data_IF_435355916714
#
_entry.id   IF_435355916714
#
_cell.length_a   1.000
_cell.length_b   1.000
_cell.length_c   1.000
_cell.angle_alpha   90.00
_cell.angle_beta   90.00
_cell.angle_gamma   90.00
#
_symmetry.space_group_name_H-M   'P 1'
#
loop_
_entity.id
_entity.type
_entity.pdbx_description
1 polymer ?
#
# COMPACT_ATOMS: atom_id res chain seq x y z
N UNK A 1 -20.49 -30.52 -63.21
CA UNK A 1 -21.96 -30.72 -62.81
C UNK A 1 -22.21 -31.55 -61.79
N UNK A 2 -22.42 -31.34 -60.28
CA UNK A 2 -22.22 -32.23 -59.25
C UNK A 2 -23.29 -31.78 -58.11
N UNK A 3 -24.06 -32.47 -57.87
CA UNK A 3 -24.82 -32.43 -56.74
C UNK A 3 -24.05 -32.80 -55.23
N UNK A 4 -24.20 -32.17 -54.25
CA UNK A 4 -24.33 -33.13 -52.96
C UNK A 4 -25.53 -33.81 -52.29
N UNK A 5 -25.13 -34.13 -51.86
CA UNK A 5 -26.07 -35.55 -51.47
C UNK A 5 -26.70 -34.84 -49.72
N UNK A 6 -27.81 -35.50 -49.94
CA UNK A 6 -28.95 -35.15 -48.64
C UNK A 6 -28.70 -36.60 -47.61
N UNK A 7 -28.29 -36.28 -46.38
CA UNK A 7 -28.20 -37.24 -45.66
C UNK A 7 -29.51 -37.55 -44.72
N UNK A 8 -29.98 -39.16 -44.56
CA UNK A 8 -31.22 -39.30 -43.96
C UNK A 8 -31.50 -39.08 -42.24
N UNK A 9 -32.62 -39.06 -41.90
CA UNK A 9 -32.75 -38.62 -40.59
C UNK A 9 -32.25 -40.22 -39.42
N UNK A 10 -32.07 -39.66 -37.59
CA UNK A 10 -31.77 -40.68 -37.02
C UNK A 10 -33.20 -41.32 -36.70
N UNK A 11 -32.84 -42.61 -36.29
CA UNK A 11 -34.13 -43.74 -35.52
C UNK A 11 -34.57 -43.08 -33.94
N UNK A 12 -35.61 -43.70 -33.24
CA UNK A 12 -36.27 -43.33 -32.42
C UNK A 12 -35.67 -44.35 -31.34
N UNK A 13 -35.32 -44.37 -30.42
CA UNK A 13 -35.55 -45.11 -29.14
C UNK A 13 -36.02 -45.65 -28.36
N UNK A 14 -35.77 -47.20 -28.91
CA UNK A 14 -36.82 -48.52 -27.88
C UNK A 14 -36.79 -48.02 -26.20
N UNK A 15 -37.45 -48.03 -25.65
CA UNK A 15 -37.44 -48.60 -23.91
C UNK A 15 -37.19 -49.88 -23.29
N UNK A 16 -36.07 -49.82 -22.48
CA UNK A 16 -35.67 -50.76 -22.06
C UNK A 16 -36.04 -51.23 -20.58
N UNK A 17 -36.52 -52.42 -20.31
CA UNK A 17 -36.98 -52.36 -18.70
C UNK A 17 -35.58 -51.93 -17.66
N UNK A 18 -35.94 -52.12 -16.18
CA UNK A 18 -35.05 -51.31 -15.40
C UNK A 18 -34.56 -52.21 -14.89
N UNK A 19 -33.17 -52.23 -14.77
CA UNK A 19 -32.08 -53.48 -14.28
C UNK A 19 -32.19 -53.63 -12.57
N UNK A 20 -32.61 -54.78 -11.49
CA UNK A 20 -32.90 -54.68 -10.46
C UNK A 20 -31.58 -53.93 -9.58
N UNK A 21 -30.35 -53.70 -10.40
CA UNK A 21 -28.86 -53.03 -9.63
C UNK A 21 -29.62 -51.62 -9.13
N UNK A 22 -30.63 -51.00 -9.82
CA UNK A 22 -30.41 -49.62 -9.20
C UNK A 22 -31.27 -49.32 -8.15
N UNK A 23 -31.98 -50.15 -7.84
CA UNK A 23 -32.65 -50.25 -6.01
C UNK A 23 -32.22 -50.06 -4.93
N UNK A 24 -30.75 -50.97 -5.27
CA UNK A 24 -30.15 -51.16 -4.32
C UNK A 24 -29.15 -49.99 -4.07
N UNK A 25 -28.64 -49.22 -5.10
CA UNK A 25 -28.34 -47.96 -5.42
C UNK A 25 -28.50 -46.71 -4.69
N UNK A 26 -29.72 -46.53 -4.76
CA UNK A 26 -30.64 -45.68 -4.02
C UNK A 26 -31.01 -46.05 -2.32
N UNK A 27 -31.42 -46.81 -2.40
CA UNK A 27 -32.08 -47.43 -1.09
C UNK A 27 -31.01 -47.39 0.24
N UNK A 28 -30.07 -47.57 0.06
CA UNK A 28 -28.68 -48.10 0.99
C UNK A 28 -28.46 -46.53 1.71
N UNK A 29 -28.01 -45.65 1.10
CA UNK A 29 -27.90 -44.43 1.54
C UNK A 29 -29.17 -43.47 2.31
N UNK A 30 -30.40 -43.89 1.78
CA UNK A 30 -31.30 -43.32 1.94
C UNK A 30 -31.73 -44.01 3.74
N UNK A 31 -31.53 -45.12 3.82
CA UNK A 31 -31.62 -45.95 5.05
C UNK A 31 -30.51 -45.29 5.55
N UNK A 32 -29.18 -45.29 5.15
CA UNK A 32 -27.97 -44.96 6.25
C UNK A 32 -28.44 -43.15 6.76
N UNK A 33 -28.94 -42.64 5.98
CA UNK A 33 -29.21 -41.19 6.58
C UNK A 33 -30.23 -41.01 7.22
N UNK A 34 -31.36 -42.21 7.59
CA UNK A 34 -32.24 -42.15 8.46
C UNK A 34 -31.55 -42.79 9.41
N UNK A 35 -30.68 -44.10 9.72
CA UNK A 35 -30.34 -44.32 11.05
C UNK A 35 -29.85 -43.28 11.65
N UNK A 36 -28.87 -42.38 10.90
CA UNK A 36 -27.76 -40.87 11.75
C UNK A 36 -28.61 -40.26 12.12
N UNK A 37 -29.89 -39.78 11.49
CA UNK A 37 -31.08 -38.93 11.76
C UNK A 37 -31.60 -39.59 13.71
N UNK A 38 -31.98 -40.50 13.60
CA UNK A 38 -32.41 -41.49 14.59
C UNK A 38 -31.64 -41.56 16.24
N UNK A 39 -30.45 -41.96 15.50
CA UNK A 39 -29.24 -41.36 16.61
C UNK A 39 -28.67 -39.65 16.67
N UNK A 40 -29.04 -39.11 16.12
CA UNK A 40 -29.07 -37.78 16.70
C UNK A 40 -30.45 -37.30 17.65
N UNK A 41 -31.55 -37.67 17.19
CA UNK A 41 -32.34 -37.70 18.12
C UNK A 41 -32.46 -38.68 19.65
N UNK A 42 -31.80 -39.54 19.62
CA UNK A 42 -31.62 -40.24 20.95
C UNK A 42 -30.55 -39.20 21.43
N UNK A 43 -29.41 -38.12 20.67
CA UNK A 43 -28.52 -37.87 21.76
C UNK A 43 -29.11 -36.78 22.33
N UNK A 44 -29.64 -36.19 21.38
CA UNK A 44 -31.01 -34.43 22.09
C UNK A 44 -31.46 -34.81 22.91
N UNK A 45 -32.37 -36.01 22.83
CA UNK A 45 -33.12 -36.51 23.90
C UNK A 45 -32.44 -37.23 25.36
N UNK A 46 -31.12 -37.48 25.39
CA UNK A 46 -30.43 -37.24 26.60
C UNK A 46 -29.44 -36.67 27.96
N UNK A 47 -29.65 -35.28 27.02
CA UNK A 47 -29.17 -34.01 27.51
C UNK A 47 -30.19 -33.28 27.76
N UNK A 48 -30.63 -33.24 29.21
CA UNK A 48 -31.74 -32.22 29.53
C UNK A 48 -30.88 -31.11 29.87
N UNK A 49 -31.59 -29.79 29.11
CA UNK A 49 -30.73 -28.45 29.28
C UNK A 49 -30.50 -28.26 30.62
N UNK A 50 -28.93 -28.36 31.31
CA UNK A 50 -28.43 -27.71 32.40
C UNK A 50 -29.10 -26.13 32.48
N UNK A 51 -29.89 -25.67 33.28
CA UNK A 51 -30.46 -24.23 33.40
C UNK A 51 -29.24 -23.95 34.72
N UNK A 52 -27.92 -23.41 33.99
CA UNK A 52 -27.04 -23.01 34.67
C UNK A 52 -27.60 -21.16 34.94
N UNK A 53 -28.30 -21.03 35.61
CA UNK A 53 -28.55 -19.67 36.39
C UNK A 53 -27.08 -19.44 37.46
N UNK A 54 -26.56 -18.26 36.75
CA UNK A 54 -25.60 -17.46 37.25
C UNK A 54 -26.17 -16.94 38.20
N UNK A 55 -25.16 -17.62 39.93
CA UNK A 55 -25.62 -16.44 41.04
C UNK A 55 -25.47 -15.18 40.80
N UNK A 56 -26.48 -14.20 41.04
CA UNK A 56 -26.52 -12.63 41.16
C UNK A 56 -25.34 -11.94 41.79
N UNK A 57 -24.28 -11.89 41.09
CA UNK A 57 -23.04 -11.04 41.38
C UNK A 57 -23.39 -9.57 41.24
N UNK A 58 -23.32 -9.09 42.52
CA UNK A 58 -23.80 -7.62 42.87
C UNK A 58 -22.41 -7.27 41.93
N UNK A 59 -23.26 -5.73 40.78
CA UNK A 59 -22.75 -4.92 40.25
C UNK A 59 -21.88 -3.95 41.06
N UNK A 60 -19.92 -4.24 41.52
CA UNK A 60 -19.53 -3.35 41.48
C UNK A 60 -19.16 -2.56 40.77
N UNK A 61 -19.36 -1.17 40.60
CA UNK A 61 -19.06 -0.43 39.13
C UNK A 61 -17.52 -0.02 39.01
N UNK A 62 -16.96 -1.39 38.78
CA UNK A 62 -15.52 -1.05 38.33
C UNK A 62 -15.67 -0.07 37.21
N UNK A 63 -14.58 0.78 37.22
CA UNK A 63 -14.46 2.18 36.37
C UNK A 63 -13.99 1.47 35.47
N UNK A 64 -14.82 1.81 34.31
CA UNK A 64 -14.77 1.46 32.75
C UNK A 64 -13.28 1.89 32.60
N UNK A 65 -12.65 1.15 32.36
CA UNK A 65 -11.41 1.55 31.36
C UNK A 65 -11.48 2.20 30.15
N UNK A 66 -11.54 3.31 30.26
CA UNK A 66 -11.54 4.54 28.83
C UNK A 66 -10.69 4.26 28.25
N UNK A 67 -10.64 3.52 27.08
CA UNK A 67 -9.75 3.30 25.95
C UNK A 67 -9.38 4.64 25.06
N UNK A 68 -8.14 4.98 25.74
CA UNK A 68 -8.02 6.63 25.03
C UNK A 68 -8.60 7.06 23.42
N UNK A 69 -10.18 7.23 23.54
CA UNK A 69 -10.51 8.05 21.95
C UNK A 69 -9.07 8.68 21.65
N UNK A 70 -8.87 9.14 20.08
CA UNK A 70 -7.88 9.85 19.54
C UNK A 70 -8.98 10.99 19.47
N UNK A 71 -8.49 12.32 20.33
CA UNK A 71 -8.99 13.43 20.00
C UNK A 71 -9.33 14.09 18.68
N UNK A 72 -10.41 14.17 18.06
CA UNK A 72 -10.76 14.94 16.63
C UNK A 72 -9.90 15.79 16.16
N UNK A 73 -9.08 16.33 16.99
CA UNK A 73 -8.26 17.46 16.11
C UNK A 73 -6.67 16.79 16.87
N UNK A 74 -6.36 15.63 16.72
CA UNK A 74 -4.68 15.15 16.89
C UNK A 74 -4.38 14.76 15.51
N UNK A 75 -3.43 15.89 15.22
CA UNK A 75 -3.23 15.04 13.65
C UNK A 75 -1.72 14.30 14.13
N UNK A 76 -1.85 13.21 13.52
CA UNK A 76 -0.75 12.22 14.14
C UNK A 76 0.84 12.07 13.17
N UNK A 77 0.99 13.46 12.59
CA UNK A 77 1.72 13.80 11.56
C UNK A 77 2.92 15.06 11.76
N UNK A 78 2.33 15.62 13.16
CA UNK A 78 2.74 16.73 13.73
C UNK A 78 3.44 15.76 14.89
N UNK A 79 4.70 16.04 15.48
CA UNK A 79 4.98 15.52 16.50
C UNK A 79 6.58 15.97 16.37
N UNK A 80 7.51 15.06 17.59
CA UNK A 80 8.73 14.53 17.64
C UNK A 80 9.49 13.31 17.67
N UNK A 81 10.58 13.39 16.75
CA UNK A 81 11.47 11.76 17.22
C UNK A 81 12.09 11.85 18.21
N UNK A 82 12.02 10.91 19.56
CA UNK A 82 12.54 10.70 21.00
C UNK A 82 12.78 8.98 20.74
N UNK A 83 14.01 8.74 21.58
CA UNK A 83 14.63 7.76 22.08
C UNK A 83 13.86 7.12 22.62
N UNK A 84 13.50 5.78 21.90
CA UNK A 84 12.40 4.49 22.68
C UNK A 84 12.86 3.38 22.57
N UNK A 85 12.54 2.21 23.69
CA UNK A 85 12.57 1.01 23.34
C UNK A 85 11.34 0.61 22.43
N UNK A 86 11.32 0.31 21.12
CA UNK A 86 10.59 -0.79 20.79
C UNK A 86 10.78 -1.80 19.99
N UNK A 87 10.33 -2.81 20.37
CA UNK A 87 11.12 -3.96 19.71
C UNK A 87 10.69 -4.09 18.30
N UNK A 88 11.45 -4.86 17.57
CA UNK A 88 11.14 -4.99 16.09
C UNK A 88 10.25 -5.97 15.72
N UNK A 89 9.34 -5.49 15.37
CA UNK A 89 7.93 -6.33 14.57
C UNK A 89 8.66 -7.69 13.95
N UNK A 90 9.79 -7.11 13.00
CA UNK A 90 10.06 -8.36 12.40
C UNK A 90 11.51 -8.37 12.18
N UNK A 91 12.18 -9.45 11.96
CA UNK A 91 13.60 -9.39 11.32
C UNK A 91 14.13 -9.42 9.85
N UNK A 92 14.94 -9.61 9.57
CA UNK A 92 15.54 -9.91 8.09
C UNK A 92 15.27 -10.72 7.11
N UNK A 93 14.29 -11.79 8.14
CA UNK A 93 13.73 -13.16 7.31
C UNK A 93 12.61 -12.77 6.81
N UNK A 94 12.00 -11.67 7.10
CA UNK A 94 10.24 -11.75 6.51
C UNK A 94 10.31 -11.64 5.52
N UNK A 95 9.38 -13.23 4.08
CA UNK A 95 9.27 -13.10 2.99
C UNK A 95 9.24 -12.53 1.98
N UNK A 96 8.85 -10.81 2.86
CA UNK A 96 8.11 -10.06 1.73
C UNK A 96 9.23 -8.88 1.17
N UNK A 97 10.59 -9.21 1.81
CA UNK A 97 11.30 -7.82 1.48
C UNK A 97 11.79 -7.90 0.30
N UNK A 98 12.63 -7.07 -0.15
CA UNK A 98 13.21 -6.31 -1.24
C UNK A 98 14.83 -6.38 -0.65
N UNK A 99 15.57 -7.06 -1.62
CA UNK A 99 17.25 -7.03 -1.13
C UNK A 99 17.72 -5.75 -0.90
N UNK A 100 17.29 -4.62 -1.59
CA UNK A 100 17.95 -3.74 -1.37
C UNK A 100 17.44 -3.07 -0.33
N UNK A 101 16.37 -2.92 0.28
CA UNK A 101 16.10 -2.28 1.66
C UNK A 101 15.95 -3.65 3.04
N UNK A 102 16.37 -4.63 2.59
CA UNK A 102 17.00 -5.37 3.97
C UNK A 102 18.14 -5.19 4.54
N UNK A 103 18.06 -3.86 5.21
CA UNK A 103 19.52 -3.06 5.69
C UNK A 103 20.04 -4.49 6.86
N UNK A 104 19.09 -5.05 7.32
CA UNK A 104 19.21 -5.60 8.56
C UNK A 104 20.21 -6.79 7.41
N UNK A 105 19.58 -7.68 6.73
CA UNK A 105 20.64 -9.02 6.04
C UNK A 105 21.93 -7.98 5.35
N UNK A 106 21.48 -6.92 4.62
CA UNK A 106 22.93 -6.56 4.06
C UNK A 106 23.97 -5.81 4.99
N UNK A 107 24.04 -5.84 6.42
CA UNK A 107 24.98 -5.69 7.17
C UNK A 107 25.33 -4.04 7.46
N UNK A 108 23.64 -3.70 7.66
CA UNK A 108 24.04 -2.02 7.84
C UNK A 108 24.55 -1.40 9.31
N UNK A 109 25.14 -1.03 9.51
CA UNK A 109 26.00 -0.77 10.77
C UNK A 109 24.52 0.01 11.53
N UNK A 110 24.42 0.04 13.06
CA UNK A 110 24.02 1.43 13.70
C UNK A 110 22.18 1.09 13.59
N UNK A 111 21.57 0.04 12.52
CA UNK A 111 20.40 -0.42 12.70
C UNK A 111 19.64 -0.51 13.64
N UNK A 112 20.51 -0.97 15.24
CA UNK A 112 19.82 -0.61 16.46
C UNK A 112 19.16 0.59 16.73
N UNK A 113 19.98 1.30 16.73
CA UNK A 113 20.09 3.59 16.67
C UNK A 113 19.05 3.90 15.90
N UNK A 114 19.00 2.96 14.35
CA UNK A 114 18.22 3.75 13.82
C UNK A 114 16.76 3.34 14.00
N UNK A 115 16.33 1.86 14.93
CA UNK A 115 15.37 1.48 14.76
C UNK A 115 14.84 2.11 16.52
N UNK A 116 15.65 2.65 17.39
CA UNK A 116 14.95 2.88 18.34
C UNK A 116 14.77 4.46 18.98
N UNK A 117 14.34 4.88 17.13
CA UNK A 117 13.84 6.01 17.57
C UNK A 117 12.10 5.60 16.90
N UNK A 118 11.26 6.71 17.79
CA UNK A 118 9.97 6.31 18.61
C UNK A 118 9.31 7.80 18.24
N UNK A 119 8.46 8.55 17.24
CA UNK A 119 7.70 9.40 16.58
C UNK A 119 6.47 9.55 17.91
N UNK A 120 6.74 10.63 18.56
CA UNK A 120 5.63 10.90 19.34
C UNK A 120 5.26 12.05 18.88
N UNK A 121 3.67 12.13 18.54
CA UNK A 121 2.21 13.22 18.07
C UNK A 121 2.63 14.36 18.67
N UNK A 122 1.88 15.44 18.58
CA UNK A 122 2.06 16.77 19.59
C UNK A 122 0.74 16.86 20.20
N UNK A 123 0.08 16.16 20.45
CA UNK A 123 -1.35 16.81 20.76
C UNK A 123 -1.95 15.44 21.34
N UNK A 124 -1.61 14.13 21.55
CA UNK A 124 -2.32 13.19 21.71
C UNK A 124 -2.95 12.48 23.20
N UNK A 125 -2.30 13.69 24.50
CA UNK A 125 -2.23 13.56 25.63
C UNK A 125 -3.10 14.03 26.25
N UNK A 126 -4.39 13.65 27.09
CA UNK A 126 -5.15 14.33 27.95
C UNK A 126 -3.64 14.34 28.97
N UNK A 127 -4.32 15.32 30.22
CA UNK A 127 -3.46 15.21 31.16
C UNK A 127 -3.31 14.12 32.23
N UNK A 128 -4.42 13.31 31.94
CA UNK A 128 -3.85 12.31 33.20
C UNK A 128 -3.60 10.63 32.42
N UNK A 129 -3.27 10.48 30.98
CA UNK A 129 -3.12 9.36 30.30
C UNK A 129 -1.65 9.34 29.88
N UNK A 130 -1.13 8.14 29.87
CA UNK A 130 0.78 7.69 30.25
C UNK A 130 0.34 8.66 28.36
N UNK A 131 1.81 8.40 27.73
CA UNK A 131 1.87 8.95 26.10
C UNK A 131 1.27 8.23 25.70
N UNK A 132 0.51 8.27 24.33
CA UNK A 132 0.13 7.39 23.69
C UNK A 132 1.00 6.07 23.36
N UNK A 133 0.93 5.34 23.44
CA UNK A 133 1.34 3.47 22.80
C UNK A 133 1.89 4.05 21.79
N UNK A 134 2.67 4.10 20.72
CA UNK A 134 3.27 4.71 19.56
C UNK A 134 3.03 3.18 18.92
N UNK A 135 2.35 2.52 18.29
CA UNK A 135 2.24 1.18 18.04
C UNK A 135 0.63 0.83 17.93
N UNK A 136 0.68 -0.69 17.13
CA UNK A 136 -0.35 -1.20 17.38
C UNK A 136 -0.08 -2.85 17.75
N UNK A 137 -1.08 -3.20 17.87
CA UNK A 137 -0.91 -5.13 18.15
C UNK A 137 -0.78 -5.60 16.98
N UNK A 138 -0.14 -6.06 15.62
CA UNK A 138 -0.61 -6.59 14.28
C UNK A 138 -1.31 -7.83 14.93
N UNK A 139 -1.86 -8.54 15.18
CA UNK A 139 -3.02 -9.57 15.09
C UNK A 139 -4.27 -8.98 15.85
N UNK A 140 -4.39 -7.84 16.47
CA UNK A 140 -5.51 -7.35 16.91
C UNK A 140 -6.38 -6.26 15.68
N UNK A 141 -5.11 -5.89 14.49
CA UNK A 141 -5.40 -5.10 13.19
C UNK A 141 -5.82 -6.35 12.25
N UNK A 142 -4.73 -6.93 12.24
CA UNK A 142 -5.70 -8.51 11.54
C UNK A 142 -6.95 -8.70 11.60
N UNK A 143 -7.38 -8.81 12.97
CA UNK A 143 -8.62 -9.19 13.32
C UNK A 143 -9.65 -8.15 13.21
N UNK A 144 -9.30 -6.68 13.33
CA UNK A 144 -10.36 -5.99 12.87
C UNK A 144 -10.58 -5.49 11.18
N UNK A 145 -9.37 -6.16 10.61
CA UNK A 145 -9.68 -6.13 9.16
C UNK A 145 -10.50 -7.51 8.66
N UNK A 146 -11.02 -8.12 9.45
CA UNK A 146 -10.78 -9.87 9.06
C UNK A 146 -12.07 -9.48 7.67
N UNK A 147 -11.21 -10.28 6.89
CA UNK A 147 -11.98 -10.74 5.30
C UNK A 147 -12.30 -9.45 4.54
N UNK A 148 -11.07 -7.85 4.85
CA UNK A 148 -10.57 -6.98 4.07
C UNK A 148 -9.28 -7.27 3.16
N UNK A 149 -9.77 -6.23 2.39
CA UNK A 149 -8.94 -5.90 1.09
C UNK A 149 -8.08 -4.36 1.48
N UNK A 150 -6.65 -4.82 1.34
CA UNK A 150 -5.97 -3.12 1.17
C UNK A 150 -5.05 -3.19 0.22
N UNK A 151 -5.40 -1.75 -0.62
CA UNK A 151 -4.58 -1.87 -1.81
C UNK A 151 -3.84 -0.59 -1.66
N UNK A 152 -2.66 -0.70 -2.33
CA UNK A 152 -1.63 0.18 -2.22
C UNK A 152 -1.29 0.39 -3.91
N UNK A 153 -1.21 1.61 -4.55
CA UNK A 153 -1.06 2.58 -5.72
C UNK A 153 -0.06 3.36 -5.67
N UNK A 154 0.57 3.06 -6.58
CA UNK A 154 1.61 4.33 -6.88
C UNK A 154 3.17 4.22 -7.45
N UNK A 155 4.11 4.78 -6.78
CA UNK A 155 5.56 4.87 -6.94
C UNK A 155 6.10 3.41 -6.21
N UNK A 156 7.72 3.77 -6.61
CA UNK A 156 8.23 2.43 -5.78
C UNK A 156 8.48 2.99 -3.95
N UNK A 157 7.74 4.11 -3.61
CA UNK A 157 8.00 4.15 -2.15
C UNK A 157 6.88 3.70 -1.74
N UNK A 158 5.63 3.60 -2.54
CA UNK A 158 4.53 2.72 -1.69
C UNK A 158 5.14 1.71 -1.44
N UNK A 159 5.45 0.76 -2.43
CA UNK A 159 6.25 -0.57 -2.65
C UNK A 159 7.13 -0.70 -1.44
N UNK A 160 7.94 -0.18 -1.11
CA UNK A 160 8.70 0.25 0.31
C UNK A 160 7.74 0.03 1.38
N UNK A 161 6.89 0.80 1.21
CA UNK A 161 5.69 0.63 2.51
C UNK A 161 5.24 -0.50 3.13
N UNK A 162 4.56 -0.60 1.63
CA UNK A 162 3.71 -1.88 1.45
C UNK A 162 4.81 -3.76 2.08
N UNK A 163 6.01 -3.17 1.73
CA UNK A 163 7.02 -4.31 2.17
C UNK A 163 7.48 -4.21 3.84
N UNK A 164 7.44 -2.99 4.40
CA UNK A 164 7.28 -2.75 5.80
C UNK A 164 5.63 -3.20 6.28
N UNK A 165 4.56 -2.91 6.02
CA UNK A 165 3.27 -3.17 6.20
C UNK A 165 3.25 -4.88 6.16
N UNK A 166 3.83 -5.48 5.07
CA UNK A 166 3.47 -7.26 4.74
C UNK A 166 4.30 -7.26 5.92
N UNK A 167 5.64 -7.49 6.08
CA UNK A 167 6.24 -7.41 7.44
C UNK A 167 6.10 -7.54 8.76
N UNK A 168 5.50 -6.29 8.99
CA UNK A 168 4.86 -5.68 9.96
C UNK A 168 3.41 -7.29 10.21
N UNK A 169 2.36 -7.03 9.60
CA UNK A 169 1.64 -7.85 9.62
C UNK A 169 2.14 -9.35 9.68
N UNK A 170 2.83 -9.94 9.17
CA UNK A 170 3.49 -11.59 8.72
C UNK A 170 4.52 -11.79 10.69
N UNK A 171 4.52 -10.86 11.43
CA UNK A 171 4.55 -11.49 12.83
C UNK A 171 3.74 -11.65 13.31
N UNK A 172 2.41 -11.16 13.12
CA UNK A 172 1.41 -12.20 13.59
C UNK A 172 0.51 -13.25 12.94
N UNK A 173 0.76 -13.31 11.61
CA UNK A 173 0.36 -14.62 10.80
C UNK A 173 1.45 -14.88 9.96
N UNK A 174 2.54 -16.18 10.61
CA UNK A 174 3.22 -16.39 9.87
C UNK A 174 3.01 -17.37 8.72
N UNK A 175 1.96 -17.50 8.40
CA UNK A 175 1.30 -18.42 6.94
C UNK A 175 0.89 -17.64 5.97
N UNK A 176 1.16 -16.31 6.24
CA UNK A 176 1.18 -15.26 5.17
C UNK A 176 1.64 -15.66 3.80
N UNK A 177 0.68 -15.56 2.87
CA UNK A 177 1.28 -16.06 1.13
C UNK A 177 1.49 -15.22 0.15
N UNK A 178 2.57 -15.32 -0.47
CA UNK A 178 2.95 -13.71 -1.37
C UNK A 178 1.42 -13.93 -2.23
N UNK A 179 0.67 -12.91 -2.78
CA UNK A 179 -0.43 -12.65 -2.97
C UNK A 179 0.01 -11.78 -4.62
N UNK A 180 -0.57 -12.21 -5.73
CA UNK A 180 0.01 -11.31 -7.39
C UNK A 180 -1.03 -11.56 -7.82
N UNK A 181 -2.44 -11.73 -7.54
CA UNK A 181 -3.67 -11.56 -8.66
C UNK A 181 -4.16 -10.10 -8.73
N UNK A 182 -5.37 -9.73 -9.85
CA UNK A 182 -5.78 -8.92 -10.26
C UNK A 182 -4.58 -8.01 -10.76
N UNK A 183 -3.69 -8.54 -11.25
CA UNK A 183 -2.37 -7.45 -11.74
C UNK A 183 -1.83 -6.93 -11.04
N UNK A 184 -1.55 -7.49 -9.35
CA UNK A 184 -0.77 -6.75 -8.24
C UNK A 184 0.58 -7.33 -8.77
N UNK A 185 1.37 -6.46 -8.59
CA UNK A 185 2.98 -6.37 -8.65
C UNK A 185 3.38 -6.89 -7.49
N UNK A 186 2.71 -6.73 -6.22
CA UNK A 186 3.42 -7.74 -5.38
C UNK A 186 2.30 -7.73 -3.77
N UNK A 187 2.10 -8.38 -3.05
CA UNK A 187 0.67 -8.67 -2.02
C UNK A 187 1.41 -9.63 -1.15
N UNK A 188 0.37 -9.72 -0.29
CA UNK A 188 0.35 -10.94 0.98
C UNK A 188 -1.34 -11.10 1.06
N UNK A 189 -1.29 -12.25 1.48
CA UNK A 189 -2.61 -13.17 1.53
C UNK A 189 -2.57 -13.48 3.33
N UNK A 190 -2.96 -13.55 4.11
CA UNK A 190 -3.15 -13.84 6.02
C UNK A 190 -4.38 -14.66 5.99
N UNK A 191 -4.15 -16.18 5.94
CA UNK A 191 -4.98 -16.86 5.97
C UNK A 191 -5.89 -17.16 6.97
N UNK A 192 -4.85 -16.87 8.23
CA UNK A 192 -6.06 -16.97 9.72
C UNK A 192 -7.03 -15.81 9.57
N UNK A 193 -7.12 -14.88 8.81
CA UNK A 193 -7.60 -13.16 8.86
C UNK A 193 -8.50 -13.43 7.90
N UNK A 194 -8.21 -13.78 6.78
CA UNK A 194 -9.10 -13.70 5.48
C UNK A 194 -8.38 -12.30 4.92
N UNK A 195 -7.04 -11.54 4.96
CA UNK A 195 -6.82 -10.54 4.89
C UNK A 195 -5.72 -10.45 3.63
N UNK A 196 -6.33 -9.56 2.49
CA UNK A 196 -5.31 -9.63 1.21
C UNK A 196 -4.89 -8.12 1.71
N UNK A 197 -3.14 -7.73 0.78
CA UNK A 197 -2.64 -6.46 1.22
C UNK A 197 -2.14 -6.78 -0.15
N UNK A 198 -2.25 -5.49 -1.26
CA UNK A 198 -1.89 -5.75 -2.82
C UNK A 198 -1.33 -4.10 -2.96
N UNK A 199 -0.05 -4.32 -3.80
CA UNK A 199 -0.08 -3.11 -4.47
C UNK A 199 0.21 -3.13 -5.97
N UNK A 200 -0.42 -2.03 -6.90
CA UNK A 200 -0.36 -1.90 -7.93
C UNK A 200 0.57 -0.80 -8.33
N UNK A 201 1.46 -1.21 -8.90
CA UNK A 201 2.76 0.11 -9.95
C UNK A 201 2.06 0.74 -10.68
N UNK A 202 1.75 2.13 -10.58
CA UNK A 202 0.95 2.98 -12.03
C UNK A 202 1.86 4.69 -11.20
N UNK A 203 3.19 4.65 -11.57
CA UNK A 203 4.35 5.55 -11.17
C UNK A 203 3.59 7.26 -11.56
N UNK A 204 2.70 7.21 -12.49
CA UNK A 204 1.99 8.53 -12.84
C UNK A 204 0.62 8.08 -12.39
N UNK A 205 -0.30 7.13 -12.00
CA UNK A 205 -1.51 7.11 -11.80
C UNK A 205 -2.40 7.19 -12.96
N UNK A 206 -1.82 8.39 -14.29
CA UNK A 206 -2.12 7.93 -15.42
C UNK A 206 -2.04 7.29 -16.11
N UNK A 207 -2.66 7.12 -17.62
CA UNK A 207 -2.26 5.91 -18.81
C UNK A 207 -0.97 6.65 -19.41
N UNK A 208 0.30 6.56 -19.59
CA UNK A 208 1.24 6.44 -19.87
C UNK A 208 1.93 5.50 -21.04
N UNK A 209 2.36 6.08 -22.33
CA UNK A 209 3.03 5.00 -23.21
C UNK A 209 4.52 5.54 -23.74
N UNK A 210 5.04 4.99 -23.84
CA UNK A 210 5.87 5.58 -25.14
C UNK A 210 5.83 5.66 -26.66
N UNK A 211 6.53 6.90 -27.16
CA UNK A 211 6.25 6.95 -28.53
C UNK A 211 7.76 7.60 -29.27
N UNK A 212 8.08 6.77 -30.35
CA UNK A 212 9.45 6.34 -30.51
C UNK A 212 8.91 8.33 -31.70
N UNK A 213 9.86 8.88 -32.01
CA UNK A 213 10.02 10.10 -32.62
C UNK A 213 9.71 9.48 -34.14
N UNK A 214 9.14 10.15 -34.99
CA UNK A 214 8.55 9.77 -36.49
C UNK A 214 9.51 10.17 -37.47
N UNK A 215 10.17 9.13 -38.45
CA UNK A 215 11.27 9.84 -39.84
C UNK A 215 12.66 10.39 -39.15
N UNK A 216 13.50 9.24 -38.60
CA UNK A 216 14.73 8.77 -37.91
C UNK A 216 15.65 9.23 -39.64
N UNK A 217 15.56 9.69 -40.38
CA UNK A 217 16.48 9.80 -41.48
C UNK A 217 17.81 9.64 -40.74
N UNK A 218 18.64 8.62 -41.18
CA UNK A 218 19.88 8.43 -40.69
C UNK A 218 20.62 10.40 -41.16
N UNK A 219 20.73 10.77 -40.54
CA UNK A 219 21.78 12.42 -40.61
C UNK A 219 20.90 13.38 -39.69
N UNK A 220 19.64 13.57 -39.61
CA UNK A 220 18.93 14.86 -38.59
C UNK A 220 19.71 14.41 -36.88
N UNK A 221 20.13 15.20 -36.42
CA UNK A 221 20.21 15.29 -34.70
C UNK A 221 18.94 15.67 -34.46
N UNK A 222 18.25 14.90 -34.70
CA UNK A 222 17.09 15.44 -33.47
C UNK A 222 17.91 15.29 -31.77
N UNK A 223 17.77 15.69 -31.38
CA UNK A 223 18.38 15.47 -29.81
C UNK A 223 16.82 14.77 -29.01
N UNK A 224 15.85 14.81 -29.50
CA UNK A 224 14.62 13.86 -28.57
C UNK A 224 14.40 12.76 -29.84
N UNK A 225 14.95 11.49 -29.09
CA UNK A 225 14.48 10.31 -29.67
C UNK A 225 13.06 9.90 -29.35
N UNK A 226 12.02 10.73 -29.13
CA UNK A 226 10.54 10.47 -29.03
C UNK A 226 9.81 11.06 -27.27
N UNK A 227 8.74 10.79 -27.05
CA UNK A 227 8.30 11.04 -25.92
C UNK A 227 7.04 10.09 -25.20
N UNK A 228 7.26 10.20 -24.00
CA UNK A 228 5.87 9.64 -23.48
C UNK A 228 4.69 10.84 -23.16
N UNK A 229 3.32 9.53 -23.90
CA UNK A 229 2.38 10.08 -23.82
C UNK A 229 1.91 10.12 -22.87
N UNK A 230 1.36 10.92 -22.06
CA UNK A 230 0.40 11.08 -20.75
C UNK A 230 -1.51 11.47 -20.87
N UNK A 231 -2.10 10.45 -20.97
CA UNK A 231 -3.33 11.08 -21.21
C UNK A 231 -3.96 11.22 -19.59
N UNK A 232 -4.23 12.70 -19.73
CA UNK A 232 -4.01 12.89 -18.20
C UNK A 232 -5.56 12.59 -17.31
N UNK A 233 -6.62 12.70 -18.56
CA UNK A 233 -8.08 12.49 -18.29
C UNK A 233 -8.61 10.96 -17.90
N UNK A 234 -7.15 9.69 -18.37
CA UNK A 234 -7.62 8.33 -18.43
C UNK A 234 -6.39 7.82 -17.34
N UNK A 235 -7.25 7.13 -16.20
CA UNK A 235 -6.25 6.51 -15.44
C UNK A 235 -5.52 5.47 -15.77
N UNK A 236 -4.40 4.91 -15.59
CA UNK A 236 -4.01 3.70 -15.87
C UNK A 236 -4.83 1.99 -15.41
N UNK A 237 -5.04 1.66 -16.32
CA UNK A 237 -5.55 0.82 -16.19
C UNK A 237 -5.39 -0.47 -14.90
N UNK A 238 -3.64 -0.50 -14.52
CA UNK A 238 -3.51 -1.14 -13.86
C UNK A 238 -3.72 -1.05 -12.27
N UNK A 239 -4.35 0.15 -11.75
CA UNK A 239 -5.26 0.18 -10.53
C UNK A 239 -6.59 0.21 -10.84
N UNK A 240 -7.44 1.47 -11.94
CA UNK A 240 -8.68 1.60 -11.95
C UNK A 240 -9.20 0.41 -11.99
N UNK A 241 -8.97 -0.52 -12.70
CA UNK A 241 -10.00 -1.70 -13.09
C UNK A 241 -10.14 -2.51 -12.33
N UNK A 242 -9.53 -2.22 -10.22
CA UNK A 242 -9.55 -3.25 -9.71
C UNK A 242 -9.93 -2.42 -8.17
N UNK A 243 -9.92 -1.15 -8.14
CA UNK A 243 -10.30 -0.55 -7.46
C UNK A 243 -11.56 -0.95 -6.22
N UNK A 244 -12.75 -1.45 -7.01
CA UNK A 244 -13.99 -1.98 -6.20
C UNK A 244 -13.28 -3.26 -5.59
N UNK A 245 -12.54 -3.90 -5.29
CA UNK A 245 -12.26 -4.93 -4.77
C UNK A 245 -11.67 -5.04 -3.63
N UNK A 246 -11.47 -3.45 -3.40
CA UNK A 246 -10.80 -3.00 -2.16
C UNK A 246 -11.60 -2.31 -1.14
N UNK A 247 -11.44 -2.62 0.06
CA UNK A 247 -11.65 -1.89 1.38
C UNK A 247 -11.54 -0.53 1.53
N UNK A 248 -9.56 -0.72 1.62
CA UNK A 248 -9.13 0.32 1.67
C UNK A 248 -8.06 0.55 0.69
N UNK A 249 -8.33 2.04 0.28
CA UNK A 249 -7.13 1.89 -1.05
C UNK A 249 -6.14 2.97 -0.34
N UNK A 250 -4.68 3.00 -0.85
CA UNK A 250 -3.83 4.19 -0.33
C UNK A 250 -2.69 4.64 -1.54
N UNK A 251 -2.90 5.71 -2.36
CA UNK A 251 -2.29 6.40 -3.36
C UNK A 251 -1.16 7.07 -3.01
N UNK A 252 -0.56 6.72 -3.74
CA UNK A 252 1.00 7.89 -4.25
C UNK A 252 1.34 8.37 -5.51
N UNK A 253 2.37 9.61 -6.06
CA UNK A 253 3.06 9.33 -6.67
C UNK A 253 3.99 10.92 -7.02
N UNK A 254 5.00 11.12 -6.94
CA UNK A 254 5.58 12.34 -7.23
C UNK A 254 7.30 11.92 -7.51
N UNK A 255 7.60 10.90 -6.96
CA UNK A 255 9.08 10.45 -7.54
C UNK A 255 9.65 10.01 -8.87
N UNK A 256 8.69 10.07 -9.86
CA UNK A 256 8.58 9.94 -11.43
C UNK A 256 8.71 11.31 -11.96
N UNK A 257 8.41 12.56 -11.44
CA UNK A 257 7.82 13.46 -11.74
C UNK A 257 9.23 14.61 -11.64
N UNK A 258 10.18 13.88 -12.83
CA UNK A 258 11.52 14.83 -12.55
C UNK A 258 12.11 14.48 -13.96
N UNK A 259 13.14 15.52 -13.65
CA UNK A 259 14.05 15.18 -15.38
C UNK A 259 14.53 14.34 -15.61
N UNK A 260 15.09 13.48 -14.00
CA UNK A 260 16.11 12.06 -14.23
C UNK A 260 15.29 11.22 -14.47
N UNK A 261 13.80 11.04 -14.65
CA UNK A 261 12.99 9.79 -15.41
C UNK A 261 12.49 10.29 -16.54
N UNK A 262 12.43 11.70 -16.89
CA UNK A 262 11.92 12.15 -18.33
C UNK A 262 12.55 13.46 -18.29
N UNK A 263 14.14 13.07 -18.92
CA UNK A 263 15.39 13.89 -19.58
C UNK A 263 14.33 14.12 -20.64
N UNK A 264 14.84 15.60 -21.32
CA UNK A 264 15.16 16.06 -22.72
C UNK A 264 15.10 15.53 -23.69
N UNK A 265 15.21 14.43 -24.08
CA UNK A 265 15.66 13.17 -25.01
C UNK A 265 14.21 12.84 -24.92
N UNK A 266 13.66 12.21 -23.94
CA UNK A 266 12.58 11.67 -24.08
C UNK A 266 11.37 12.13 -22.90
N UNK A 267 10.81 13.35 -23.16
CA UNK A 267 10.12 14.38 -22.22
C UNK A 267 8.76 13.67 -22.07
N UNK A 268 7.90 14.22 -21.56
CA UNK A 268 6.70 13.98 -21.16
C UNK A 268 5.64 15.00 -22.31
N UNK A 269 4.68 14.33 -22.70
CA UNK A 269 3.63 15.40 -23.48
C UNK A 269 2.85 14.69 -22.81
N UNK A 270 1.79 15.89 -22.65
CA UNK A 270 -0.18 15.52 -22.26
C UNK A 270 -0.55 15.74 -23.00
N UNK A 271 -1.93 14.99 -23.25
CA UNK A 271 -2.67 15.07 -23.63
C UNK A 271 -4.59 15.02 -23.07
N UNK A 272 -5.72 15.26 -23.46
CA UNK A 272 -6.43 15.33 -22.98
C UNK A 272 -7.84 15.55 -23.98
N UNK A 273 -8.65 14.07 -23.72
CA UNK A 273 -9.49 13.60 -24.67
C UNK A 273 -9.11 13.27 -25.58
N UNK A 274 -7.65 12.79 -25.87
CA UNK A 274 -6.81 12.46 -27.39
C UNK A 274 -5.63 13.63 -27.92
N UNK A 275 -6.23 14.19 -28.05
CA UNK A 275 -5.31 15.41 -28.27
C UNK A 275 -4.38 15.83 -27.63
N UNK A 276 -2.99 16.62 -27.85
CA UNK A 276 -2.15 17.21 -27.21
C UNK A 276 -2.29 18.36 -26.31
N UNK A 277 -2.14 18.48 -25.50
CA UNK A 277 -2.27 20.11 -24.59
C UNK A 277 -1.28 20.83 -25.24
N UNK A 278 -1.98 22.17 -25.64
CA UNK A 278 -1.56 23.62 -26.22
C UNK A 278 -1.77 24.42 -25.08
N UNK A 279 -0.55 25.63 -24.76
CA UNK A 279 0.99 25.45 -24.54
C UNK A 279 1.11 24.02 -24.25
N UNK A 280 2.30 23.14 -24.47
CA UNK A 280 3.24 22.30 -23.74
C UNK A 280 3.28 22.59 -22.57
N UNK A 281 2.87 22.06 -21.25
CA UNK A 281 2.58 21.51 -19.80
C UNK A 281 4.63 21.05 -19.14
N UNK A 282 5.12 21.91 -18.37
CA UNK A 282 6.29 21.40 -17.42
C UNK A 282 5.66 20.15 -16.86
N UNK A 283 6.87 19.63 -16.06
CA UNK A 283 6.67 18.58 -15.83
C UNK A 283 5.70 18.09 -14.22
N UNK A 284 6.04 19.89 -13.52
CA UNK A 284 4.84 19.84 -12.57
C UNK A 284 3.64 20.01 -13.13
N UNK A 285 3.55 21.07 -13.90
CA UNK A 285 2.07 21.63 -14.43
C UNK A 285 1.87 20.07 -14.62
N UNK A 286 1.90 19.52 -15.50
CA UNK A 286 1.50 18.65 -15.79
C UNK A 286 0.78 17.64 -14.71
N UNK A 287 2.13 17.33 -13.32
CA UNK A 287 1.67 16.84 -12.08
C UNK A 287 0.20 17.25 -11.57
N UNK A 288 0.33 18.38 -11.53
CA UNK A 288 -1.24 19.34 -11.18
C UNK A 288 -2.19 18.89 -12.17
N UNK A 289 -2.36 18.86 -12.95
CA UNK A 289 -3.49 18.60 -13.92
C UNK A 289 -3.83 16.75 -13.98
N UNK A 290 -2.47 15.85 -13.94
CA UNK A 290 -3.16 14.86 -13.15
C UNK A 290 -3.48 14.02 -12.15
N UNK A 291 -2.90 14.86 -10.86
CA UNK A 291 -3.68 14.95 -9.80
C UNK A 291 -5.23 15.40 -9.95
N UNK A 292 -5.66 16.34 -9.59
CA UNK A 292 -6.97 16.88 -10.15
C UNK A 292 -7.85 16.49 -11.16
N UNK A 293 -7.35 15.88 -12.02
CA UNK A 293 -7.91 14.06 -12.95
C UNK A 293 -7.99 13.47 -12.05
N UNK A 294 -6.73 12.34 -11.70
CA UNK A 294 -6.92 11.12 -10.70
C UNK A 294 -8.00 11.59 -9.62
N UNK A 295 -7.74 12.23 -8.39
CA UNK A 295 -8.63 12.61 -7.47
C UNK A 295 -10.19 12.85 -8.05
N UNK A 296 -10.10 13.58 -9.12
CA UNK A 296 -11.78 13.63 -9.69
C UNK A 296 -12.58 12.04 -9.74
N UNK A 297 -11.37 11.34 -10.55
CA UNK A 297 -11.45 9.85 -10.81
C UNK A 297 -12.29 9.18 -9.59
N UNK A 298 -11.25 9.19 -8.82
CA UNK A 298 -11.31 8.47 -7.72
C UNK A 298 -13.09 8.89 -6.71
N UNK A 299 -13.17 10.02 -6.88
CA UNK A 299 -14.15 10.67 -6.34
C UNK A 299 -15.71 10.09 -6.70
N UNK A 300 -15.46 9.90 -8.32
CA UNK A 300 -16.46 9.58 -8.99
C UNK A 300 -16.76 7.79 -9.05
N UNK A 301 -15.27 7.39 -9.23
CA UNK A 301 -15.93 5.91 -9.79
C UNK A 301 -15.23 4.91 -8.72
N UNK A 302 -14.52 5.52 -7.38
CA UNK A 302 -14.31 4.46 -6.12
C UNK A 302 -15.38 4.52 -5.40
N UNK A 303 -15.91 3.26 -5.15
CA UNK A 303 -16.98 3.13 -4.00
C UNK A 303 -16.81 3.73 -2.68
N UNK A 304 -18.01 5.04 -2.36
CA UNK A 304 -18.09 5.43 -1.16
C UNK A 304 -17.43 4.39 0.29
N UNK A 305 -17.49 3.73 -0.35
CA UNK A 305 -17.60 2.22 0.80
C UNK A 305 -15.78 2.05 1.22
N UNK A 306 -15.48 2.32 0.34
CA UNK A 306 -13.87 2.38 0.23
C UNK A 306 -13.28 3.30 1.19
N UNK A 307 -12.40 3.11 2.27
CA UNK A 307 -11.17 3.96 2.87
C UNK A 307 -10.65 4.94 2.15
N UNK A 308 -9.90 5.72 1.61
CA UNK A 308 -9.19 6.43 0.95
C UNK A 308 -8.25 7.43 1.34
N UNK A 309 -6.98 6.80 1.12
CA UNK A 309 -5.91 7.66 1.65
C UNK A 309 -5.12 8.10 0.33
N UNK A 310 -4.62 9.45 0.74
CA UNK A 310 -3.36 9.83 -0.03
C UNK A 310 -1.62 9.76 0.86
N UNK A 311 -1.17 9.32 0.41
CA UNK A 311 0.16 9.45 1.25
C UNK A 311 0.79 10.49 0.47
N UNK A 312 1.70 11.45 1.45
CA UNK A 312 1.93 12.73 0.85
C UNK A 312 3.78 12.20 0.75
N UNK A 313 4.26 13.29 0.10
CA UNK A 313 5.25 12.26 -0.70
C UNK A 313 6.73 12.31 0.30
N UNK A 314 7.39 11.44 0.36
CA UNK A 314 8.33 10.78 0.56
C UNK A 314 9.45 11.76 0.73
N UNK A 315 10.50 11.97 1.68
CA UNK A 315 11.84 13.06 1.21
C UNK A 315 12.93 12.38 0.70
N UNK A 316 14.24 12.82 0.06
CA UNK A 316 14.86 12.47 -0.30
C UNK A 316 16.03 12.74 0.88
N UNK A 317 17.70 12.43 1.00
CA UNK A 317 18.37 13.11 1.74
C UNK A 317 19.50 12.96 1.13
N UNK A 318 19.95 13.91 0.18
CA UNK A 318 21.65 13.54 -0.64
C UNK A 318 21.92 14.70 -0.13
N UNK A 319 22.97 14.85 -0.25
CA UNK A 319 24.38 15.29 0.49
C UNK A 319 25.62 15.78 -0.31
N UNK A 320 26.25 16.60 -0.85
CA UNK A 320 27.25 17.34 -1.44
C UNK A 320 26.64 16.82 -3.00
N UNK A 321 25.55 16.62 -3.61
CA UNK A 321 25.32 16.75 -5.30
C UNK A 321 23.59 15.75 -5.24
N UNK A 322 23.23 16.05 -6.30
CA UNK A 322 22.22 14.57 -6.54
C UNK A 322 22.60 13.62 -6.92
N UNK A 323 21.55 12.65 -6.90
CA UNK A 323 22.03 10.97 -7.35
C UNK A 323 22.88 11.09 -8.31
N UNK A 324 23.10 11.45 -9.07
CA UNK A 324 23.84 11.36 -10.33
C UNK A 324 25.19 12.11 -10.25
N UNK A 325 25.30 12.82 -9.33
CA UNK A 325 26.26 14.20 -9.46
C UNK A 325 27.17 14.01 -7.62
N UNK A 326 27.56 12.93 -7.47
CA UNK A 326 27.90 11.98 -6.11
C UNK A 326 27.14 12.44 -4.85
N UNK A 327 26.22 12.78 -5.07
CA UNK A 327 25.57 12.88 -3.78
C UNK A 327 25.40 11.81 -3.00
N UNK A 328 24.97 11.68 -1.51
CA UNK A 328 25.14 10.70 -0.56
C UNK A 328 24.55 10.93 0.41
N UNK A 329 24.34 9.61 1.41
CA UNK A 329 23.58 9.52 2.65
C UNK A 329 23.75 9.15 3.68
N UNK A 330 25.08 9.18 4.00
CA UNK A 330 25.77 8.25 5.33
C UNK A 330 25.52 9.11 6.96
N UNK A 331 24.70 9.29 6.35
CA UNK A 331 23.91 10.39 7.99
C UNK A 331 24.13 9.02 9.33
N UNK A 332 24.40 9.17 10.10
CA UNK A 332 24.14 8.27 11.24
C UNK A 332 23.46 8.75 12.96
N UNK A 333 22.55 10.02 12.34
CA UNK A 333 22.19 10.79 13.06
C UNK A 333 20.92 11.48 12.43
N UNK A 334 19.52 11.56 12.67
CA UNK A 334 18.70 12.50 11.94
C UNK A 334 19.48 14.02 12.15
N UNK A 335 18.59 14.91 10.94
CA UNK A 335 18.61 16.20 11.02
C UNK A 335 18.03 16.71 12.28
N UNK A 336 18.42 17.95 12.72
CA UNK A 336 17.33 19.02 13.66
C UNK A 336 16.70 19.24 13.03
N UNK A 337 15.50 20.40 14.08
CA UNK A 337 14.45 20.71 13.46
C UNK A 337 14.44 22.02 13.09
N UNK A 338 15.85 23.00 13.42
CA UNK A 338 16.17 23.90 12.97
C UNK A 338 16.68 24.26 11.57
N UNK A 339 17.16 22.80 11.06
CA UNK A 339 18.02 22.62 9.80
C UNK A 339 17.03 22.09 8.66
N UNK A 340 16.22 21.77 8.58
CA UNK A 340 14.64 20.72 7.69
C UNK A 340 14.61 22.15 6.79
N UNK A 341 14.27 23.56 7.27
CA UNK A 341 14.11 24.29 6.22
C UNK A 341 15.08 24.71 4.94
N UNK A 342 16.38 24.67 5.48
CA UNK A 342 17.76 24.77 5.01
C UNK A 342 17.89 23.21 3.86
N UNK A 343 16.90 22.40 4.19
CA UNK A 343 17.46 20.80 3.67
C UNK A 343 16.38 20.96 2.30
N UNK A 344 15.44 21.38 2.91
CA UNK A 344 13.93 20.78 2.22
C UNK A 344 12.87 21.90 1.52
N UNK A 345 13.37 23.30 2.41
CA UNK A 345 12.42 24.55 1.82
C UNK A 345 12.53 25.03 0.17
N UNK A 346 11.82 24.92 -0.84
CA UNK A 346 11.83 25.24 -1.96
C UNK A 346 12.59 26.54 -2.62
N UNK A 347 12.62 27.42 -1.61
CA UNK A 347 13.27 28.53 -2.03
C UNK A 347 14.79 28.51 -1.96
N UNK A 348 15.39 27.61 -1.20
CA UNK A 348 16.24 26.88 -1.06
C UNK A 348 17.51 26.54 -2.28
N UNK A 349 16.33 26.29 -2.88
CA UNK A 349 16.83 25.88 -4.64
C UNK A 349 17.54 24.20 -3.70
N UNK A 350 17.59 23.97 -2.91
CA UNK A 350 18.55 22.64 -2.63
C UNK A 350 17.71 21.34 -2.92
N UNK A 351 18.73 20.30 -3.20
CA UNK A 351 18.24 18.75 -4.06
C UNK A 351 17.63 17.94 -3.05
N UNK A 352 17.08 18.78 -2.23
CA UNK A 352 15.86 17.33 -1.52
C UNK A 352 14.38 18.33 -1.74
N UNK A 353 14.13 19.42 -2.09
CA UNK A 353 13.18 19.54 -1.96
C UNK A 353 11.50 19.65 -2.76
N UNK A 354 12.12 18.51 -3.31
CA UNK A 354 10.46 18.03 -4.13
C UNK A 354 9.96 17.41 -3.29
N UNK A 355 9.92 16.80 -2.28
CA UNK A 355 8.72 16.70 -1.10
C UNK A 355 7.89 17.38 -0.95
N UNK A 356 8.53 18.82 -0.63
CA UNK A 356 7.58 19.79 -0.13
C UNK A 356 7.19 20.30 -1.13
N UNK A 357 7.27 20.63 -2.30
CA UNK A 357 6.61 21.51 -3.69
C UNK A 357 5.64 20.21 -4.39
N UNK A 358 5.67 18.57 -4.12
CA UNK A 358 4.96 17.97 -4.78
C UNK A 358 3.49 17.92 -3.82
N UNK A 359 3.72 18.03 -2.66
CA UNK A 359 2.88 17.92 -1.67
C UNK A 359 1.89 19.26 -1.80
N UNK A 360 2.86 20.55 -1.69
CA UNK A 360 1.74 21.59 -2.05
C UNK A 360 0.78 21.46 -3.21
N UNK A 361 0.42 20.95 -3.98
CA UNK A 361 -0.06 20.20 -5.48
C UNK A 361 -1.31 19.13 -5.36
N UNK A 362 -0.14 18.25 -4.19
CA UNK A 362 -1.21 16.88 -3.54
C UNK A 362 -2.65 17.68 -2.69
N UNK A 363 -1.78 18.49 -1.86
CA UNK A 363 -3.09 19.11 -0.44
C UNK A 363 -3.90 20.11 -1.48
N UNK A 364 -3.53 20.54 -2.41
CA UNK A 364 -4.40 21.59 -3.17
C UNK A 364 -6.00 20.34 -3.90
N UNK A 365 -5.40 19.28 -4.42
CA UNK A 365 -5.75 18.28 -5.52
C UNK A 365 -6.79 17.62 -4.17
N UNK A 366 -6.59 17.45 -2.65
CA UNK A 366 -7.18 16.50 -2.11
C UNK A 366 -8.28 17.52 -1.55
N UNK A 367 -7.59 18.94 -1.50
CA UNK A 367 -8.96 19.98 -0.87
C UNK A 367 -10.69 19.11 -1.29
N UNK A 368 -11.16 19.70 -0.09
CA UNK A 368 -12.95 19.44 -0.53
C UNK A 368 -13.42 17.77 -0.61
N UNK A 369 -12.10 16.99 -0.47
CA UNK A 369 -12.22 15.08 -1.39
C UNK A 369 -12.61 14.94 0.33
N UNK A 370 -13.08 13.07 0.22
CA UNK A 370 -13.17 12.07 1.22
C UNK A 370 -11.90 11.18 1.13
N UNK A 371 -10.95 12.05 0.64
CA UNK A 371 -9.07 11.26 0.50
C UNK A 371 -8.46 11.73 1.74
N UNK A 372 -8.17 10.89 2.39
CA UNK A 372 -7.47 11.29 3.86
C UNK A 372 -5.99 11.22 3.51
N UNK A 373 -5.44 12.74 3.71
CA UNK A 373 -4.18 12.57 3.39
C UNK A 373 -3.26 11.64 4.70
N UNK A 374 -2.35 11.18 4.38
CA UNK A 374 -1.78 10.43 5.19
C UNK A 374 -0.37 11.23 5.03
N UNK A 375 -0.10 11.82 5.78
CA UNK A 375 0.97 12.91 6.12
C UNK A 375 2.46 12.48 6.33
N UNK A 376 3.25 11.93 5.83
CA UNK A 376 5.03 11.52 6.57
C UNK A 376 5.76 12.43 6.28
N UNK A 377 5.52 13.19 5.91
CA UNK A 377 7.14 14.18 4.94
C UNK A 377 7.52 14.44 5.88
N UNK A 378 7.15 15.49 6.80
CA UNK A 378 7.63 16.25 8.24
C UNK A 378 7.81 15.15 8.74
N UNK A 379 7.93 14.07 9.64
CA UNK A 379 8.21 13.25 10.43
C UNK A 379 9.33 12.50 9.48
N UNK A 380 9.35 12.22 8.57
CA UNK A 380 10.74 11.38 7.44
C UNK A 380 11.81 12.78 7.23
N UNK A 381 11.35 13.79 7.14
CA UNK A 381 12.66 14.85 6.99
C UNK A 381 13.65 14.63 7.81
N UNK A 382 13.44 14.47 9.00
CA UNK A 382 14.72 14.07 10.07
C UNK A 382 15.24 13.14 10.15
N UNK A 383 14.61 12.06 8.83
CA UNK A 383 15.39 10.63 8.83
C UNK A 383 16.18 10.02 7.93
N UNK A 384 17.85 11.28 8.09
CA UNK A 384 18.28 11.09 6.67
C UNK A 384 19.36 9.73 7.25
N UNK A 385 19.21 9.56 8.66
CA UNK A 385 19.89 8.44 9.02
C UNK A 385 19.28 6.96 8.46
N UNK A 386 18.02 7.19 8.06
CA UNK A 386 17.07 5.99 8.00
C UNK A 386 17.65 5.12 6.52
N UNK A 387 17.77 5.58 5.45
CA UNK A 387 18.65 5.20 4.06
C UNK A 387 19.10 3.93 3.84
N UNK A 388 18.84 2.90 2.82
CA UNK A 388 19.70 2.26 2.62
C UNK A 388 21.25 2.46 2.00
N UNK A 389 21.75 3.87 1.92
CA UNK A 389 22.29 4.17 1.46
C UNK A 389 23.13 3.57 0.07
N UNK A 390 24.41 2.81 0.76
CA UNK A 390 25.16 1.96 0.42
C UNK A 390 25.02 0.25 0.43
N UNK A 391 24.34 -0.24 1.42
CA UNK A 391 23.76 -1.34 1.58
C UNK A 391 22.48 -1.77 1.09
N UNK A 392 22.93 -1.93 -0.55
CA UNK A 392 22.06 -2.08 -1.63
C UNK A 392 21.92 -4.03 -1.85
N UNK A 393 22.87 -5.01 -1.02
CA UNK A 393 22.88 -6.24 -0.93
C UNK A 393 23.38 -6.80 -2.35
N UNK A 394 23.56 -6.02 -3.24
CA UNK A 394 24.22 -6.24 -4.29
C UNK A 394 26.03 -5.76 -4.75
N UNK A 395 26.71 -6.73 -5.07
CA UNK A 395 28.01 -6.28 -5.55
C UNK A 395 27.71 -4.97 -6.66
N UNK A 396 28.78 -4.17 -6.50
CA UNK A 396 28.64 -3.04 -7.46
C UNK A 396 27.13 -1.92 -7.80
N UNK A 397 26.39 -2.62 -6.88
CA UNK A 397 24.89 -1.60 -7.10
C UNK A 397 24.83 -0.07 -7.14
N UNK A 398 26.04 0.13 -6.04
CA UNK A 398 26.46 1.84 -5.82
C UNK A 398 27.40 2.27 -6.85
N UNK A 399 28.13 1.66 -7.38
CA UNK A 399 28.86 2.24 -8.64
C UNK A 399 27.79 2.35 -10.04
N UNK A 400 26.95 1.62 -10.13
CA UNK A 400 25.62 1.25 -11.08
C UNK A 400 24.84 2.30 -11.13
N UNK A 401 24.15 2.54 -10.14
CA UNK A 401 23.05 2.51 -9.68
C UNK A 401 23.18 4.29 -8.78
N UNK A 402 24.44 4.23 -8.08
CA UNK A 402 24.57 5.34 -6.90
C UNK A 402 24.13 4.94 -5.91
N UNK A 403 24.04 5.69 -4.58
CA UNK A 403 23.73 5.54 -3.07
C UNK A 403 21.96 5.80 -3.33
N UNK A 404 20.79 4.87 -2.62
CA UNK A 404 19.90 4.72 -2.40
C UNK A 404 19.17 6.17 -1.25
N UNK A 405 19.12 6.84 -1.31
CA UNK A 405 19.07 8.06 -0.72
C UNK A 405 17.34 8.55 -0.41
N UNK A 406 16.78 7.91 -1.56
CA UNK A 406 15.58 7.88 -1.49
C UNK A 406 14.12 6.69 -0.37
N UNK A 407 14.74 5.34 -1.21
CA UNK A 407 13.75 4.10 -0.19
C UNK A 407 14.47 4.39 0.92
N UNK A 408 13.65 3.63 2.01
CA UNK A 408 13.75 3.61 3.75
C UNK A 408 14.52 2.05 3.71
N UNK A 409 15.48 1.84 5.15
CA UNK A 409 15.44 0.49 5.47
C UNK A 409 14.50 0.14 5.91
N UNK A 410 14.54 -1.28 6.03
CA UNK A 410 13.31 -1.97 6.22
C UNK A 410 14.12 -3.31 7.67
N UNK A 411 13.63 -3.22 8.66
CA UNK A 411 12.90 -2.59 9.55
C UNK A 411 13.28 -0.95 9.72
N UNK A 412 12.26 0.61 9.75
CA UNK A 412 13.07 1.51 9.97
C UNK A 412 11.42 2.82 9.75
N UNK A 413 11.62 3.77 9.39
CA UNK A 413 11.34 4.93 8.83
C UNK A 413 9.80 4.28 8.79
N UNK A 414 9.29 3.92 7.33
CA UNK A 414 7.88 2.93 7.26
C UNK A 414 7.22 2.56 7.97
N UNK A 415 7.66 1.97 8.98
CA UNK A 415 6.99 1.41 10.49
C UNK A 415 5.99 2.36 11.06
N UNK A 416 6.70 3.67 10.83
CA UNK A 416 5.97 4.41 11.57
C UNK A 416 4.77 5.02 11.11
N UNK A 417 4.85 4.97 9.02
CA UNK A 417 3.75 5.48 8.93
C UNK A 417 2.71 3.78 8.53
N UNK A 418 3.30 2.89 8.68
CA UNK A 418 2.39 1.68 9.35
C UNK A 418 1.69 2.56 10.36
N UNK A 419 2.24 2.42 11.44
CA UNK A 419 1.30 2.68 12.46
C UNK A 419 0.26 3.71 12.31
N UNK A 420 0.75 5.08 11.91
CA UNK A 420 -0.20 6.26 11.79
C UNK A 420 -1.24 5.95 11.04
N UNK A 421 -0.98 4.78 9.54
CA UNK A 421 -2.08 4.36 8.83
C UNK A 421 -2.80 3.68 9.18
N UNK A 422 -2.52 2.66 10.09
CA UNK A 422 -3.30 1.30 10.87
C UNK A 422 -4.08 2.51 11.65
N UNK A 423 -3.57 3.37 12.81
CA UNK A 423 -4.25 4.08 13.83
C UNK A 423 -5.70 4.91 13.01
N UNK A 424 -5.25 5.66 11.89
CA UNK A 424 -6.34 6.04 11.18
C UNK A 424 -7.26 5.24 10.54
N UNK A 425 -7.09 4.21 9.97
CA UNK A 425 -7.80 2.81 9.58
C UNK A 425 -9.00 2.37 11.03
N UNK A 426 -8.29 2.42 11.99
CA UNK A 426 -8.85 1.81 12.84
C UNK A 426 -10.10 2.87 13.73
N UNK A 427 -9.79 4.21 13.35
CA UNK A 427 -10.53 5.26 13.80
C UNK A 427 -11.50 5.35 12.85
N UNK A 428 -11.59 5.25 11.79
CA UNK A 428 -12.63 4.91 10.41
C UNK A 428 -13.36 4.10 10.77
N UNK A 429 -12.89 3.07 11.30
CA UNK A 429 -13.39 2.11 11.15
C UNK A 429 -14.47 1.60 12.92
N UNK A 430 -14.30 2.81 13.13
CA UNK A 430 -14.70 2.96 14.76
C UNK A 430 -14.51 1.74 15.64
N UNK A 431 -13.10 1.25 15.52
CA UNK A 431 -12.37 0.40 16.60
C UNK A 431 -11.18 1.05 17.23
N UNK A 432 -11.13 2.19 17.23
CA UNK A 432 -9.47 3.07 17.75
C UNK A 432 -10.22 3.60 18.79
#
# INVERSE_FOLDING_TARGET
MERPWRKPPPPRPSARPFSPCVLTVVLLPLVFLGMVFLAHLQLYGRYPLLNFFPPAMQQRHGKSSTVPHLRRDCEPSRGQWARGRRPLRYNGSCPFHRNAWNCLRNGREGMEGINSWVWIPETCVSEAASPPKVGFDPAAFLSAMRGRRIGFVGDSLNENFVVSFLCTLWSADGDARKWKKKGAWKGGYFPHFDVTVAYHRAVLLSRYRWQPAEGLTSGSKSEVKGFYRVDVDVPAGDWANVTSFYDVLVFNTGHWWGPDKFPKETPLVFYKDGEPMVPPLSILEGLEVVLNHTVGYIGREVPRRTLKFWRSQSPRHFYGGEWNQNGSCLFKKPIKEDQLDAWFDPRNRGVNKEAREVNHLIQQALQGTDIHLLNITYLSEFRADAHPAIWLGKRDAVKIWGQDCLHWCLPGVPDTWVDILVAQILHDLGEG
#
